data_IF_702623664724
#
_entry.id   IF_702623664724
#
_cell.length_a   1.000
_cell.length_b   1.000
_cell.length_c   1.000
_cell.angle_alpha   90.00
_cell.angle_beta   90.00
_cell.angle_gamma   90.00
#
_symmetry.space_group_name_H-M   'P 1'
#
loop_
_entity.id
_entity.type
_entity.pdbx_description
1 polymer ?
#
# COMPACT_ATOMS: atom_id res chain seq x y z
N UNK A 1 -14.65 4.60 22.18
CA UNK A 1 -13.71 4.05 20.48
C UNK A 1 -12.90 5.10 20.78
N UNK A 2 -11.74 4.38 20.47
CA UNK A 2 -9.99 4.78 20.41
C UNK A 2 -9.86 5.30 18.73
N UNK A 3 -10.97 5.67 17.67
CA UNK A 3 -10.57 6.24 16.55
C UNK A 3 -9.74 6.53 16.33
N UNK A 4 -9.76 8.22 17.04
CA UNK A 4 -8.47 9.68 16.77
C UNK A 4 -7.18 8.56 17.01
N UNK A 5 -6.89 8.21 18.07
CA UNK A 5 -5.60 7.78 18.32
C UNK A 5 -5.01 6.52 17.27
N UNK A 6 -5.66 5.52 16.91
CA UNK A 6 -5.88 4.52 16.01
C UNK A 6 -5.33 5.56 14.13
N UNK A 7 -5.71 6.34 14.62
CA UNK A 7 -5.46 7.20 13.02
C UNK A 7 -4.23 7.68 12.94
N UNK A 8 -3.91 8.13 14.34
CA UNK A 8 -2.89 9.35 14.46
C UNK A 8 -1.66 7.89 14.66
N UNK A 9 -1.65 6.61 15.01
CA UNK A 9 -1.15 5.83 15.31
C UNK A 9 -0.49 5.45 13.85
N UNK A 10 -1.69 5.33 12.90
CA UNK A 10 -1.21 4.65 11.48
C UNK A 10 -0.31 5.77 10.65
N UNK A 11 -0.70 6.79 10.99
CA UNK A 11 -0.03 8.30 9.85
C UNK A 11 1.40 7.86 11.16
N UNK A 12 1.40 7.58 12.22
CA UNK A 12 2.98 7.85 12.66
C UNK A 12 3.98 6.90 12.07
N UNK A 13 3.21 5.06 11.93
CA UNK A 13 3.68 4.15 11.01
C UNK A 13 4.05 4.21 9.66
N UNK A 14 2.81 5.00 8.72
CA UNK A 14 3.38 5.53 7.64
C UNK A 14 4.32 6.12 7.23
N UNK A 15 4.77 6.73 7.64
CA UNK A 15 5.84 7.57 7.76
C UNK A 15 7.28 7.31 8.51
N UNK A 16 7.10 5.81 8.88
CA UNK A 16 8.54 5.30 9.30
C UNK A 16 8.82 4.43 8.49
N UNK A 17 7.65 4.06 7.67
CA UNK A 17 8.12 2.61 6.30
C UNK A 17 8.84 3.49 5.62
N UNK A 18 10.06 2.22 5.29
CA UNK A 18 11.19 2.33 3.98
C UNK A 18 10.73 1.45 3.16
N UNK A 19 10.58 1.69 1.80
CA UNK A 19 10.58 0.06 0.89
C UNK A 19 12.22 0.48 0.21
N UNK A 20 12.47 -1.04 0.67
CA UNK A 20 13.95 -1.65 0.84
C UNK A 20 13.81 -1.27 -1.43
N UNK A 21 15.22 -0.67 -1.59
CA UNK A 21 15.51 -1.18 -2.98
C UNK A 21 15.68 -2.74 -3.45
N UNK A 22 16.40 -3.51 -2.70
CA UNK A 22 16.65 -4.80 -2.75
C UNK A 22 16.28 -5.70 -1.52
N UNK A 23 15.79 -7.18 -1.50
CA UNK A 23 15.17 -7.79 -0.69
C UNK A 23 15.59 -9.12 -1.13
N UNK A 24 16.62 -9.64 -0.74
CA UNK A 24 17.52 -11.00 -0.61
C UNK A 24 16.29 -12.07 -0.15
N UNK A 25 16.12 -12.94 -1.13
CA UNK A 25 15.07 -13.97 -0.85
C UNK A 25 16.19 -15.27 -0.22
N UNK A 26 17.00 -15.21 -1.20
CA UNK A 26 18.15 -16.65 -0.94
C UNK A 26 19.24 -16.28 -1.28
N UNK A 27 20.65 -17.31 -1.30
CA UNK A 27 21.72 -16.93 -1.63
C UNK A 27 21.65 -16.46 -2.83
N UNK A 28 20.98 -17.16 -3.75
CA UNK A 28 21.20 -16.97 -5.35
C UNK A 28 19.94 -16.29 -6.23
N UNK A 29 19.03 -15.71 -5.38
CA UNK A 29 17.75 -14.88 -5.74
C UNK A 29 17.33 -13.72 -4.85
N UNK A 30 17.67 -12.69 -5.56
CA UNK A 30 17.10 -11.30 -5.00
C UNK A 30 16.81 -10.59 -6.19
N UNK A 31 15.41 -9.60 -5.20
CA UNK A 31 14.78 -8.98 -5.87
C UNK A 31 14.83 -7.38 -5.92
N UNK A 32 15.39 -6.71 -6.67
CA UNK A 32 15.72 -5.08 -7.06
C UNK A 32 14.59 -4.67 -7.55
N UNK A 33 13.83 -4.02 -6.68
CA UNK A 33 12.59 -3.50 -6.44
C UNK A 33 13.14 -1.70 -7.30
N UNK A 34 12.84 -1.25 -8.48
CA UNK A 34 12.46 -0.27 -9.28
C UNK A 34 11.57 0.90 -9.00
N UNK A 35 11.54 1.59 -9.77
CA UNK A 35 10.27 2.54 -9.78
C UNK A 35 9.18 1.66 -9.90
N UNK A 36 8.17 1.80 -8.96
CA UNK A 36 6.79 1.28 -9.32
C UNK A 36 5.58 1.68 -10.58
N UNK A 37 5.34 1.33 -11.62
CA UNK A 37 4.18 1.31 -12.51
C UNK A 37 2.89 1.46 -12.05
N UNK A 38 2.38 0.24 -11.17
CA UNK A 38 1.43 0.45 -10.60
C UNK A 38 0.80 -0.10 -8.89
N UNK A 39 -0.37 0.12 -8.52
CA UNK A 39 -0.46 0.16 -7.22
C UNK A 39 -1.61 -1.11 -7.41
N UNK A 40 -1.81 -2.21 -6.41
CA UNK A 40 -2.08 -3.17 -6.21
C UNK A 40 -2.68 -3.36 -4.56
N UNK A 41 -3.91 -3.19 -4.36
CA UNK A 41 -4.50 -3.36 -3.01
C UNK A 41 -4.94 -4.88 -2.86
N UNK A 42 -4.51 -5.68 -2.34
CA UNK A 42 -4.91 -6.83 -2.08
C UNK A 42 -6.05 -7.21 -0.63
N UNK A 43 -6.82 -7.55 -1.01
CA UNK A 43 -8.31 -7.70 0.70
C UNK A 43 -9.26 -8.07 0.32
N UNK A 44 -9.78 -8.60 1.20
CA UNK A 44 -11.17 -8.94 1.39
C UNK A 44 -12.33 -8.33 2.25
N UNK A 45 -12.88 -8.57 1.51
CA UNK A 45 -14.12 -7.57 2.61
C UNK A 45 -14.25 -6.03 3.07
N UNK A 46 -14.00 -5.55 4.80
CA UNK A 46 -13.85 -4.36 4.49
C UNK A 46 -12.58 -3.70 4.05
N UNK A 47 -11.23 -4.40 4.22
CA UNK A 47 -10.47 -4.01 3.75
C UNK A 47 -10.27 -3.80 2.52
N UNK A 48 -10.50 -4.76 1.65
CA UNK A 48 -11.03 -4.10 -0.15
C UNK A 48 -11.93 -2.99 0.03
N UNK A 49 -13.00 -3.09 0.38
CA UNK A 49 -14.13 -1.55 0.26
C UNK A 49 -13.00 -0.12 0.61
N UNK A 50 -11.87 0.14 1.83
CA UNK A 50 -11.34 1.21 2.09
C UNK A 50 -10.20 1.24 1.14
N UNK A 51 -9.92 -0.38 0.17
CA UNK A 51 -8.78 0.22 -1.24
C UNK A 51 -9.69 1.02 -1.95
N UNK A 52 -11.13 0.76 -2.18
CA UNK A 52 -11.99 0.85 -3.36
C UNK A 52 -11.76 3.10 -3.28
N UNK A 53 -12.01 2.74 -1.38
CA UNK A 53 -12.88 4.44 -0.86
C UNK A 53 -10.54 5.13 -1.20
N UNK A 54 -9.92 4.36 -1.16
CA UNK A 54 -8.71 5.01 -1.40
C UNK A 54 -8.41 5.88 -3.07
N UNK A 55 -8.75 4.68 -3.84
CA UNK A 55 -8.62 4.19 -5.23
C UNK A 55 -9.51 5.88 -5.49
N UNK A 56 -10.60 6.08 -5.10
CA UNK A 56 -11.59 6.77 -5.61
C UNK A 56 -11.21 8.03 -5.29
N UNK A 57 -10.50 8.23 -4.13
CA UNK A 57 -9.85 9.51 -3.20
C UNK A 57 -8.81 10.39 -3.71
N UNK A 58 -8.10 9.18 -4.83
CA UNK A 58 -6.79 9.87 -5.09
C UNK A 58 -6.76 9.69 -6.98
N UNK A 59 -8.23 9.64 -6.98
CA UNK A 59 -8.48 9.59 -8.26
C UNK A 59 -8.03 10.39 -9.43
N UNK A 60 -7.26 11.60 -9.05
CA UNK A 60 -7.09 12.75 -10.04
C UNK A 60 -5.89 13.36 -9.44
N UNK A 61 -5.33 12.53 -8.73
CA UNK A 61 -4.26 12.95 -7.94
C UNK A 61 -2.46 11.57 -7.93
N UNK A 62 -3.23 10.97 -7.99
CA UNK A 62 -2.40 9.65 -8.14
C UNK A 62 -1.55 9.86 -9.40
N UNK A 63 -0.41 9.51 -9.93
CA UNK A 63 0.01 9.30 -11.05
C UNK A 63 0.16 8.40 -11.05
N UNK A 64 -0.19 7.08 -10.36
CA UNK A 64 0.10 5.55 -10.51
C UNK A 64 -1.12 5.15 -10.60
N UNK A 65 -2.01 4.27 -11.52
CA UNK A 65 -3.36 3.57 -11.44
C UNK A 65 -3.05 2.71 -9.71
N UNK A 66 -4.35 2.72 -9.55
CA UNK A 66 -4.26 1.88 -8.32
C UNK A 66 -5.36 0.62 -8.48
N UNK A 67 -5.19 -0.61 -8.68
CA UNK A 67 -6.41 -1.79 -8.69
C UNK A 67 -6.66 -2.62 -7.17
N UNK A 68 -7.40 -2.69 -7.29
CA UNK A 68 -8.53 -3.67 -5.72
C UNK A 68 -8.31 -4.84 -6.40
N UNK A 69 -7.56 -5.92 -6.16
CA UNK A 69 -7.59 -7.71 -5.94
C UNK A 69 -8.08 -8.13 -4.72
N UNK A 70 -9.25 -8.49 -4.66
CA UNK A 70 -10.52 -9.36 -4.28
C UNK A 70 -10.17 -11.32 -4.04
N UNK A 71 -9.16 -11.41 -5.55
CA UNK A 71 -9.45 -12.67 -5.89
C UNK A 71 -8.50 -13.75 -4.32
#
# INVERSE_FOLDING_TARGET
>A
MKTPEYCEDAIQLAKKITIPSEVKISEKTSIKYGKPRHIIIAGMGGSAIGGEMLRDWLRDESPLPIKICRD
#
